data_IF_263035543353
#
_entry.id   IF_263035543353
#
_cell.length_a   1.000
_cell.length_b   1.000
_cell.length_c   1.000
_cell.angle_alpha   90.00
_cell.angle_beta   90.00
_cell.angle_gamma   90.00
#
_symmetry.space_group_name_H-M   'P 1'
#
loop_
_entity.id
_entity.type
_entity.pdbx_description
1 polymer ?
#
# COMPACT_ATOMS: atom_id res chain seq x y z
N UNK A 1 -13.52 9.40 -19.82
CA UNK A 1 -12.70 9.36 -18.75
C UNK A 1 -12.70 7.98 -18.25
N UNK A 2 -11.39 6.94 -18.92
CA UNK A 2 -11.56 5.66 -18.42
C UNK A 2 -11.69 5.64 -16.50
N UNK A 3 -13.09 5.12 -15.95
CA UNK A 3 -12.62 4.61 -15.24
C UNK A 3 -12.30 3.23 -14.27
N UNK A 4 -11.75 3.02 -13.67
CA UNK A 4 -11.84 2.10 -13.09
C UNK A 4 -12.44 1.10 -12.47
N UNK A 5 -12.63 0.10 -13.01
CA UNK A 5 -13.54 -0.96 -12.45
C UNK A 5 -14.32 -0.81 -10.81
N UNK A 6 -14.81 -1.21 -10.17
CA UNK A 6 -15.21 -1.46 -8.64
C UNK A 6 -15.56 -3.00 -8.40
N UNK A 7 -14.95 -3.33 -7.07
CA UNK A 7 -15.30 -4.66 -6.53
C UNK A 7 -15.85 -3.80 -5.26
N UNK A 8 -16.76 -5.19 -4.77
CA UNK A 8 -16.96 -5.06 -3.30
C UNK A 8 -16.25 -6.46 -2.58
N UNK A 9 -15.91 -5.49 -1.49
CA UNK A 9 -14.92 -6.87 -0.53
C UNK A 9 -16.51 -7.88 0.19
N UNK A 10 -17.57 -6.86 0.72
CA UNK A 10 -18.71 -7.87 1.12
C UNK A 10 -18.88 -8.89 0.16
N UNK A 11 -19.27 -8.61 -1.06
CA UNK A 11 -19.68 -9.67 -2.02
C UNK A 11 -18.28 -10.24 -2.80
N UNK A 12 -17.47 -10.55 -2.04
CA UNK A 12 -15.96 -11.60 -2.62
C UNK A 12 -15.93 -12.61 -1.56
N UNK A 13 -16.65 -11.80 0.06
CA UNK A 13 -16.32 -12.65 1.31
C UNK A 13 -17.72 -13.85 1.35
N UNK A 14 -18.72 -13.30 0.44
CA UNK A 14 -20.05 -14.31 0.23
C UNK A 14 -19.73 -15.51 -0.23
N UNK A 15 -19.49 -16.06 0.64
CA UNK A 15 -18.94 -17.79 -0.40
C UNK A 15 -20.54 -18.63 -0.37
N UNK A 16 -21.30 -18.05 -0.08
CA UNK A 16 -23.00 -18.92 -0.56
C UNK A 16 -22.92 -19.18 -1.81
N UNK A 17 -22.20 -19.07 -2.98
CA UNK A 17 -22.18 -19.72 -4.13
C UNK A 17 -21.69 -21.45 -4.26
N UNK A 18 -21.41 -21.85 -4.96
CA UNK A 18 -21.16 -22.95 -5.06
C UNK A 18 -19.71 -22.70 -5.21
N UNK A 19 -18.96 -24.08 -4.89
CA UNK A 19 -17.54 -24.47 -4.82
C UNK A 19 -16.79 -23.35 -6.22
N UNK A 20 -17.59 -23.08 -7.02
CA UNK A 20 -16.87 -22.08 -7.94
C UNK A 20 -16.75 -20.78 -8.09
N UNK A 21 -17.00 -20.29 -6.52
CA UNK A 21 -17.65 -18.96 -6.22
C UNK A 21 -18.83 -17.91 -6.94
N UNK A 22 -18.94 -16.78 -6.63
CA UNK A 22 -20.16 -15.97 -6.78
C UNK A 22 -19.49 -15.18 -8.12
N UNK A 23 -20.34 -14.31 -8.60
CA UNK A 23 -20.03 -13.52 -10.10
C UNK A 23 -19.41 -12.10 -9.65
N UNK A 24 -19.31 -12.08 -8.36
CA UNK A 24 -18.08 -11.08 -8.09
C UNK A 24 -16.74 -11.40 -7.97
N UNK A 25 -16.63 -12.73 -8.23
CA UNK A 25 -15.23 -13.93 -8.03
C UNK A 25 -14.42 -13.72 -9.77
N UNK A 26 -16.23 -13.96 -10.49
CA UNK A 26 -15.58 -13.88 -11.95
C UNK A 26 -14.97 -12.64 -12.22
N UNK A 27 -15.50 -11.77 -11.70
CA UNK A 27 -15.29 -10.25 -12.15
C UNK A 27 -14.61 -10.10 -11.77
N UNK A 28 -13.81 -10.12 -10.46
CA UNK A 28 -12.67 -9.98 -10.08
C UNK A 28 -11.79 -10.83 -10.85
N UNK A 29 -11.99 -11.71 -11.29
CA UNK A 29 -10.67 -12.83 -12.50
C UNK A 29 -10.24 -12.17 -13.84
N UNK A 30 -11.57 -11.49 -13.92
CA UNK A 30 -11.54 -10.86 -15.73
C UNK A 30 -10.93 -9.72 -15.85
N UNK A 31 -11.56 -8.44 -14.42
CA UNK A 31 -10.74 -7.33 -14.55
C UNK A 31 -9.06 -7.66 -13.92
N UNK A 32 -8.87 -8.45 -13.13
CA UNK A 32 -7.48 -8.73 -12.81
C UNK A 32 -6.60 -8.66 -14.51
N UNK A 33 -6.91 -9.88 -15.22
CA UNK A 33 -6.48 -9.77 -17.06
C UNK A 33 -6.39 -8.97 -17.83
N UNK A 34 -7.85 -8.35 -17.81
CA UNK A 34 -8.08 -6.95 -18.83
C UNK A 34 -7.16 -5.87 -17.85
N UNK A 35 -7.35 -5.28 -16.87
CA UNK A 35 -7.12 -4.07 -16.59
C UNK A 35 -5.82 -4.14 -15.67
N UNK A 36 -6.05 -5.06 -14.72
CA UNK A 36 -4.88 -5.10 -13.54
C UNK A 36 -5.03 -4.24 -12.43
N UNK A 37 -6.24 -3.13 -12.58
CA UNK A 37 -6.38 -2.54 -11.74
C UNK A 37 -7.38 -2.14 -11.19
N UNK A 38 -8.37 -1.84 -10.09
CA UNK A 38 -9.46 -1.82 -9.64
C UNK A 38 -9.54 -0.78 -8.49
N UNK A 39 -10.75 -0.22 -8.29
CA UNK A 39 -10.75 -0.35 -6.77
C UNK A 39 -11.72 -1.00 -5.80
N UNK A 40 -11.63 -0.62 -4.55
CA UNK A 40 -12.21 -1.93 -3.28
C UNK A 40 -12.88 -1.07 -2.55
N UNK A 41 -14.48 -1.72 -2.71
CA UNK A 41 -15.30 -0.54 -1.90
C UNK A 41 -15.98 -1.95 -0.67
N UNK A 42 -16.53 -1.31 -0.12
CA UNK A 42 -17.30 -2.32 0.99
C UNK A 42 -16.42 -3.07 1.74
N UNK A 43 -15.33 -2.49 1.98
CA UNK A 43 -13.74 -3.35 2.69
C UNK A 43 -14.20 -3.19 4.42
N UNK A 44 -14.57 -2.88 4.80
CA UNK A 44 -14.75 -2.67 6.33
C UNK A 44 -14.13 -1.76 7.29
N UNK A 45 -13.00 -0.94 6.71
CA UNK A 45 -12.49 -0.45 7.32
C UNK A 45 -12.86 1.15 7.10
N UNK A 46 -13.07 1.58 8.91
CA UNK A 46 -13.51 3.03 9.11
C UNK A 46 -12.96 3.86 8.09
N UNK A 47 -13.69 5.27 7.70
CA UNK A 47 -13.08 6.14 7.70
C UNK A 47 -12.35 7.03 8.21
N UNK A 48 -12.42 6.71 9.56
CA UNK A 48 -11.54 7.43 10.49
C UNK A 48 -10.55 6.69 10.81
N UNK A 49 -10.18 5.65 10.82
CA UNK A 49 -9.37 4.65 10.87
C UNK A 49 -8.32 4.86 9.84
N UNK A 50 -9.09 5.52 8.74
CA UNK A 50 -7.67 5.82 7.44
C UNK A 50 -7.28 6.57 7.57
N UNK A 51 -7.94 7.76 8.20
CA UNK A 51 -7.80 8.72 8.37
C UNK A 51 -6.53 9.49 9.25
N UNK A 52 -6.76 8.49 10.77
CA UNK A 52 -5.99 8.57 11.46
C UNK A 52 -4.20 8.06 11.11
N UNK A 53 -4.21 6.84 10.60
CA UNK A 53 -3.15 6.34 9.81
C UNK A 53 -2.54 7.66 8.59
N UNK A 54 -3.45 8.22 8.09
CA UNK A 54 -2.85 9.32 6.76
C UNK A 54 -2.04 10.12 7.95
N UNK A 55 -2.57 10.84 9.10
CA UNK A 55 -2.46 12.08 9.93
C UNK A 55 -1.29 11.35 10.61
N UNK A 56 -1.03 9.93 11.14
CA UNK A 56 -0.11 9.51 11.72
C UNK A 56 1.45 9.35 10.97
N UNK A 57 1.23 9.01 9.64
CA UNK A 57 2.33 9.08 8.60
C UNK A 57 2.79 10.77 8.28
N UNK A 58 1.52 11.64 8.41
CA UNK A 58 1.84 13.29 8.00
C UNK A 58 3.15 13.65 9.04
N UNK A 59 2.81 13.34 10.59
CA UNK A 59 2.84 13.67 11.66
C UNK A 59 4.69 13.17 11.36
N UNK A 60 4.89 11.75 11.72
CA UNK A 60 6.23 11.51 10.99
C UNK A 60 7.00 11.99 10.16
N UNK A 61 6.36 12.05 9.16
CA UNK A 61 7.20 13.10 7.90
C UNK A 61 7.49 14.26 8.37
N UNK A 62 6.86 15.09 9.26
CA UNK A 62 7.35 16.72 8.96
C UNK A 62 8.45 16.88 10.54
N UNK A 63 8.48 15.86 10.78
CA UNK A 63 9.50 15.60 12.03
C UNK A 63 10.86 16.20 11.43
N UNK A 64 11.85 16.68 11.87
CA UNK A 64 13.01 17.13 11.45
C UNK A 64 13.76 15.70 10.77
N UNK A 65 14.93 16.36 10.27
CA UNK A 65 15.33 15.33 9.21
C UNK A 65 16.21 14.29 10.15
N UNK A 66 16.85 14.53 11.06
CA UNK A 66 17.92 13.85 11.90
C UNK A 66 16.95 12.97 12.70
N UNK A 67 15.49 13.54 12.94
CA UNK A 67 14.83 12.63 13.96
C UNK A 67 13.86 11.21 12.84
N UNK A 68 13.88 11.52 11.65
CA UNK A 68 13.46 11.04 10.70
C UNK A 68 14.47 9.72 10.21
N UNK A 69 16.32 10.19 10.27
CA UNK A 69 17.72 9.00 10.00
C UNK A 69 17.48 8.50 11.17
N UNK A 70 17.18 8.77 12.18
CA UNK A 70 17.33 7.56 12.84
C UNK A 70 16.71 6.16 13.27
N UNK A 71 15.35 6.48 12.53
CA UNK A 71 14.61 5.05 12.23
C UNK A 71 14.73 4.79 10.66
N UNK A 72 16.17 4.89 10.43
CA UNK A 72 16.73 4.60 8.69
C UNK A 72 16.70 2.80 8.69
N UNK A 73 16.45 2.45 7.29
CA UNK A 73 16.45 1.18 7.19
C UNK A 73 18.33 0.77 7.33
N UNK A 74 19.23 1.39 7.39
CA UNK A 74 20.55 1.48 7.80
C UNK A 74 20.58 1.45 9.39
N UNK A 75 20.12 1.88 9.78
CA UNK A 75 20.16 1.81 11.57
C UNK A 75 18.95 0.39 11.88
N UNK A 76 19.13 -0.59 11.54
CA UNK A 76 18.15 -1.80 11.56
C UNK A 76 19.35 -2.46 12.58
N UNK A 77 18.97 -2.96 13.66
CA UNK A 77 19.28 -4.40 14.45
C UNK A 77 19.72 -5.83 14.06
N UNK A 78 17.91 -6.32 12.86
CA UNK A 78 17.87 -7.32 12.94
C UNK A 78 18.54 -7.58 12.06
N UNK A 79 18.88 -9.27 11.94
CA UNK A 79 19.65 -9.97 11.15
C UNK A 79 19.09 -11.06 10.74
N UNK A 80 18.65 -11.45 9.39
CA UNK A 80 18.98 -10.60 8.19
C UNK A 80 18.63 -8.87 8.08
N UNK A 81 19.38 -8.14 7.69
CA UNK A 81 18.40 -6.89 7.07
C UNK A 81 17.08 -7.25 6.87
N UNK A 82 16.42 -6.23 6.88
CA UNK A 82 15.29 -6.28 6.09
C UNK A 82 14.75 -4.81 5.60
N UNK A 83 13.51 -4.48 4.90
CA UNK A 83 13.80 -3.47 4.20
C UNK A 83 12.44 -2.76 5.07
N UNK A 84 12.44 -2.28 6.20
CA UNK A 84 11.88 -1.96 7.54
C UNK A 84 12.52 -0.37 7.46
N UNK A 85 11.70 0.49 8.07
CA UNK A 85 11.58 2.23 8.42
C UNK A 85 12.40 3.05 7.17
N UNK A 86 12.78 4.07 7.60
CA UNK A 86 13.04 5.56 6.90
C UNK A 86 13.76 4.94 5.90
N UNK A 87 13.13 5.96 4.94
CA UNK A 87 13.95 6.01 3.27
C UNK A 87 13.79 7.62 3.17
N UNK A 88 15.60 8.42 2.80
CA UNK A 88 15.32 9.82 3.03
C UNK A 88 14.77 9.81 1.66
N UNK A 89 14.43 11.09 1.11
CA UNK A 89 14.14 11.78 0.02
C UNK A 89 15.24 11.80 -0.87
N UNK A 90 15.09 11.14 -2.24
CA UNK A 90 16.49 10.60 -3.30
C UNK A 90 16.78 8.92 -3.05
N UNK A 91 16.52 8.43 -1.35
CA UNK A 91 16.89 7.05 -0.83
C UNK A 91 17.09 5.61 -1.81
N UNK A 92 16.08 6.11 -2.93
CA UNK A 92 15.76 4.74 -3.75
C UNK A 92 15.70 5.26 -5.63
N UNK A 93 16.43 4.29 -6.25
CA UNK A 93 16.17 4.46 -7.34
C UNK A 93 16.07 3.04 -7.80
N UNK A 94 14.83 3.14 -8.68
CA UNK A 94 14.21 1.86 -9.17
C UNK A 94 14.95 1.74 -10.88
N UNK A 95 14.98 2.97 -11.67
CA UNK A 95 15.11 2.86 -12.64
C UNK A 95 16.46 3.55 -12.81
N UNK A 96 17.26 3.61 -12.97
CA UNK A 96 19.15 4.16 -13.43
C UNK A 96 19.03 5.12 -14.17
N UNK A 97 18.51 5.48 -15.39
CA UNK A 97 18.40 5.96 -16.62
C UNK A 97 17.14 7.22 -16.11
N UNK A 98 16.34 7.05 -15.22
CA UNK A 98 15.70 8.58 -14.47
C UNK A 98 15.82 8.88 -13.09
N UNK A 99 17.06 8.30 -12.77
CA UNK A 99 17.48 8.53 -11.64
C UNK A 99 16.75 8.59 -9.90
N UNK A 100 17.29 9.13 -8.44
CA UNK A 100 16.99 8.79 -7.76
C UNK A 100 15.33 9.07 -7.61
N UNK A 101 14.40 8.61 -7.06
CA UNK A 101 13.16 9.07 -6.55
C UNK A 101 12.81 10.35 -5.74
N UNK A 102 12.15 11.10 -6.13
CA UNK A 102 11.92 12.68 -5.38
C UNK A 102 10.64 11.95 -3.93
N UNK A 103 10.91 11.28 -4.03
CA UNK A 103 9.86 10.43 -2.50
C UNK A 103 10.60 10.37 -1.08
N UNK A 104 10.05 10.13 -0.15
CA UNK A 104 10.62 9.71 1.35
C UNK A 104 9.44 8.65 1.56
N UNK A 105 9.67 7.51 2.40
CA UNK A 105 9.26 6.31 2.12
C UNK A 105 9.79 5.81 3.74
N UNK A 106 8.65 5.53 4.14
CA UNK A 106 8.61 4.35 5.75
C UNK A 106 8.32 3.37 5.82
N UNK A 107 8.45 2.15 5.44
CA UNK A 107 8.11 0.96 5.11
C UNK A 107 8.02 0.14 6.49
N UNK A 108 7.05 -0.35 7.09
CA UNK A 108 6.79 -1.11 8.08
C UNK A 108 6.51 -2.15 8.22
N UNK A 109 7.23 -3.57 8.38
CA UNK A 109 6.88 -5.08 8.43
C UNK A 109 5.95 -5.57 9.16
N UNK A 110 5.29 -6.25 9.52
CA UNK A 110 4.65 -7.11 10.53
C UNK A 110 5.55 -7.98 10.86
#
# INVERSE_FOLDING_TARGET
MNTLPIISLTKLKDLNGSNSGNEEHKRLYNICLEHGFFYLKYHGISADLVQQTIDSSRNFFQLPEDIKKAYGQDKQTVYPNTSRGYIPLYGETFHEDVGPDPKEVFDQGN
#
